data_IF_214329008965
#
_entry.id   IF_214329008965
#
_cell.length_a   1.000
_cell.length_b   1.000
_cell.length_c   1.000
_cell.angle_alpha   90.00
_cell.angle_beta   90.00
_cell.angle_gamma   90.00
#
_symmetry.space_group_name_H-M   'P 1'
#
loop_
_entity.id
_entity.type
_entity.pdbx_description
1 polymer ?
#
# COMPACT_ATOMS: atom_id res chain seq x y z
N UNK A 1 -3.92 0.30 30.26
CA UNK A 1 -2.91 0.72 28.65
C UNK A 1 -3.28 2.11 28.61
N UNK A 2 -1.87 2.45 28.64
CA UNK A 2 -1.47 4.00 28.99
C UNK A 2 -1.25 4.31 27.12
N UNK A 3 -2.73 5.22 26.55
CA UNK A 3 -2.62 5.71 25.32
C UNK A 3 -2.14 7.09 25.48
N UNK A 4 -0.77 7.57 25.31
CA UNK A 4 -0.24 8.58 25.14
C UNK A 4 -1.19 9.57 24.41
N UNK A 5 -1.31 11.09 24.87
CA UNK A 5 -1.95 12.19 24.50
C UNK A 5 -1.41 12.40 23.05
N UNK A 6 -0.36 12.28 22.54
CA UNK A 6 0.61 11.64 21.31
C UNK A 6 -0.38 11.30 20.28
N UNK A 7 -0.41 10.08 21.03
CA UNK A 7 -0.87 8.50 19.90
C UNK A 7 -2.74 9.18 19.78
N UNK A 8 -3.38 9.62 20.46
CA UNK A 8 -4.75 10.22 20.39
C UNK A 8 -4.58 11.36 19.18
N UNK A 9 -3.53 12.61 19.60
CA UNK A 9 -3.60 13.58 18.66
C UNK A 9 -3.58 12.89 16.93
N UNK A 10 -2.66 11.80 16.94
CA UNK A 10 -2.20 11.11 15.34
C UNK A 10 -3.44 10.30 15.07
N UNK A 11 -4.21 9.79 15.95
CA UNK A 11 -5.52 8.95 15.61
C UNK A 11 -6.29 10.03 14.55
N UNK A 12 -6.99 10.91 15.77
CA UNK A 12 -7.45 12.18 14.93
C UNK A 12 -7.24 12.67 13.30
N UNK A 13 -5.51 13.38 13.46
CA UNK A 13 -5.09 14.00 12.44
C UNK A 13 -5.18 12.60 11.35
N UNK A 14 -5.15 11.46 11.28
CA UNK A 14 -5.52 10.16 10.34
C UNK A 14 -6.86 9.92 10.11
N UNK A 15 -7.63 10.03 11.15
CA UNK A 15 -9.39 9.89 10.61
C UNK A 15 -9.51 11.34 9.97
N UNK A 16 -9.39 12.33 10.26
CA UNK A 16 -9.49 13.48 9.97
C UNK A 16 -9.26 13.39 8.15
N UNK A 17 -8.07 13.19 8.06
CA UNK A 17 -7.35 12.93 6.18
C UNK A 17 -8.05 11.67 5.94
N UNK A 18 -8.49 10.69 6.22
CA UNK A 18 -9.65 9.89 6.06
C UNK A 18 -11.00 10.56 5.54
N UNK A 19 -11.75 11.08 6.39
CA UNK A 19 -12.85 11.72 6.10
C UNK A 19 -12.67 12.78 4.81
N UNK A 20 -11.86 13.14 4.37
CA UNK A 20 -11.50 14.45 3.40
C UNK A 20 -11.24 13.48 2.51
N UNK A 21 -10.98 12.60 2.00
CA UNK A 21 -10.49 11.43 0.88
C UNK A 21 -12.10 10.82 0.39
N UNK A 22 -13.15 11.59 -0.31
CA UNK A 22 -14.02 11.28 -1.29
C UNK A 22 -13.96 9.99 -2.40
N UNK A 23 -14.35 8.69 -2.22
CA UNK A 23 -14.16 8.25 -3.48
C UNK A 23 -14.91 8.46 -4.13
N UNK A 24 -16.16 9.33 -4.00
CA UNK A 24 -16.79 10.04 -5.80
C UNK A 24 -16.18 10.99 -5.87
N UNK A 25 -15.56 12.15 -5.52
CA UNK A 25 -14.56 12.78 -5.54
C UNK A 25 -13.42 12.56 -7.35
N UNK A 26 -13.40 13.38 -7.64
CA UNK A 26 -11.95 14.02 -8.88
C UNK A 26 -11.13 12.83 -8.01
N UNK A 27 -10.18 12.07 -9.09
CA UNK A 27 -8.75 12.02 -8.25
C UNK A 27 -8.35 12.48 -6.98
N UNK A 28 -8.04 12.14 -5.73
CA UNK A 28 -6.98 12.82 -4.81
C UNK A 28 -6.38 12.25 -3.87
N UNK A 29 -4.99 12.74 -3.84
CA UNK A 29 -3.59 12.69 -3.29
C UNK A 29 -3.54 13.31 -1.72
N UNK A 30 -3.68 12.55 -0.71
CA UNK A 30 -2.86 12.98 0.57
C UNK A 30 -1.61 12.66 1.13
N UNK A 31 -0.75 13.52 1.85
CA UNK A 31 0.17 12.54 2.79
C UNK A 31 0.12 12.49 3.93
N UNK A 32 0.03 11.82 4.44
CA UNK A 32 0.00 11.27 5.88
C UNK A 32 0.72 11.67 6.80
N UNK A 33 0.48 12.14 7.97
CA UNK A 33 0.95 13.65 9.17
C UNK A 33 2.27 12.70 9.24
N UNK A 34 3.56 13.72 9.18
CA UNK A 34 4.33 13.41 9.80
C UNK A 34 5.48 12.88 8.36
N UNK A 35 4.89 12.32 7.36
CA UNK A 35 5.78 12.49 5.76
C UNK A 35 6.03 12.82 5.05
N UNK A 36 7.47 12.93 4.46
CA UNK A 36 7.67 13.80 3.31
C UNK A 36 6.82 14.62 2.44
N UNK A 37 6.88 15.70 2.00
CA UNK A 37 6.12 15.91 1.16
C UNK A 37 6.42 15.69 -0.29
N UNK A 38 6.08 15.13 -1.18
CA UNK A 38 6.51 14.62 -2.72
C UNK A 38 6.97 15.77 -3.33
N UNK A 39 7.89 15.19 -3.67
CA UNK A 39 8.67 16.54 -4.44
C UNK A 39 9.84 15.42 -5.67
N UNK A 40 10.10 16.21 -7.06
CA UNK A 40 11.17 15.31 -7.61
C UNK A 40 10.85 14.50 -8.43
N UNK A 41 11.48 13.29 -7.96
CA UNK A 41 10.97 11.79 -8.16
C UNK A 41 10.96 11.29 -6.97
N UNK A 42 10.11 10.28 -7.59
CA UNK A 42 9.36 9.63 -6.02
C UNK A 42 8.97 7.96 -6.78
N UNK A 43 9.30 7.09 -6.04
CA UNK A 43 8.78 5.24 -5.81
C UNK A 43 7.67 5.55 -5.29
N UNK A 44 6.02 5.15 -4.95
CA UNK A 44 5.15 4.83 -4.70
C UNK A 44 4.83 3.70 -4.94
N UNK A 45 4.52 2.79 -3.84
CA UNK A 45 4.32 1.32 -3.59
C UNK A 45 2.46 1.26 -3.00
N UNK A 46 1.59 1.06 -4.21
CA UNK A 46 0.47 0.56 -3.46
C UNK A 46 -0.02 -0.57 -3.29
N UNK A 47 -0.53 -0.67 -2.41
CA UNK A 47 -1.20 -2.26 -1.93
C UNK A 47 -2.29 -1.84 -0.38
N UNK A 48 -2.57 -3.01 -0.20
CA UNK A 48 -3.61 -3.17 0.76
C UNK A 48 -2.95 -3.09 1.95
N UNK A 49 -1.65 -4.08 2.47
CA UNK A 49 -1.27 -3.93 3.22
C UNK A 49 -1.69 -5.08 4.63
N UNK A 50 -2.71 -5.57 4.32
CA UNK A 50 -3.51 -6.02 5.02
C UNK A 50 -3.54 -7.89 5.48
N UNK A 51 -2.35 -8.08 5.98
CA UNK A 51 -1.55 -7.53 6.92
C UNK A 51 -0.11 -7.09 5.74
N UNK A 52 0.45 -6.12 5.86
CA UNK A 52 2.26 -6.06 6.13
C UNK A 52 2.78 -6.97 6.20
N UNK A 53 3.55 -7.76 5.36
CA UNK A 53 4.40 -8.98 4.95
C UNK A 53 6.15 -8.77 4.82
N UNK A 54 6.86 -9.22 4.88
CA UNK A 54 8.00 -9.45 4.97
C UNK A 54 8.30 -9.41 3.71
N UNK A 55 7.31 -9.87 2.44
CA UNK A 55 7.85 -9.40 1.17
C UNK A 55 7.53 -8.02 0.50
N UNK A 56 6.50 -7.60 1.56
CA UNK A 56 6.24 -5.91 1.58
C UNK A 56 7.75 -5.34 1.64
N UNK A 57 7.86 -5.41 2.92
CA UNK A 57 9.38 -4.97 3.54
C UNK A 57 10.76 -5.20 2.34
N UNK A 58 10.64 -6.36 1.57
CA UNK A 58 12.02 -6.78 1.04
C UNK A 58 11.95 -5.89 -0.02
N UNK A 59 10.50 -5.94 -0.75
CA UNK A 59 10.02 -4.86 -1.96
C UNK A 59 10.54 -3.27 -1.83
N UNK A 60 10.29 -2.64 -0.42
CA UNK A 60 10.41 -1.67 0.12
C UNK A 60 11.90 -1.41 0.00
N UNK A 61 12.77 -2.94 0.51
CA UNK A 61 14.03 -2.33 0.46
C UNK A 61 14.59 -2.59 -0.89
N UNK A 62 13.94 -3.09 -1.59
CA UNK A 62 14.64 -3.33 -3.19
C UNK A 62 14.34 -2.00 -3.47
N UNK A 63 13.55 -1.44 -3.45
CA UNK A 63 12.78 -0.04 -3.99
C UNK A 63 14.02 1.05 -3.33
N UNK A 64 14.44 1.20 -2.51
CA UNK A 64 15.40 2.08 -1.56
C UNK A 64 16.56 1.50 -2.60
N UNK A 65 17.54 0.61 -2.57
CA UNK A 65 18.23 -0.11 -3.13
C UNK A 65 18.36 0.74 -4.64
N UNK A 66 17.16 0.48 -5.36
CA UNK A 66 17.06 1.18 -6.65
C UNK A 66 17.23 2.46 -6.65
N UNK A 67 16.07 3.41 -5.91
CA UNK A 67 16.52 4.72 -5.52
C UNK A 67 18.10 5.49 -5.84
N UNK A 68 18.72 4.37 -4.90
CA UNK A 68 20.34 4.53 -4.76
C UNK A 68 21.26 4.60 -5.32
N UNK A 69 20.72 3.50 -6.39
CA UNK A 69 21.59 3.04 -7.66
C UNK A 69 21.46 4.64 -8.83
N UNK A 70 20.07 4.77 -8.62
CA UNK A 70 19.61 5.73 -9.86
C UNK A 70 20.25 7.20 -9.70
N UNK A 71 20.41 7.60 -7.92
CA UNK A 71 21.15 8.82 -7.34
C UNK A 71 22.63 8.43 -7.86
N UNK A 72 23.13 7.41 -7.78
CA UNK A 72 24.47 7.16 -8.13
C UNK A 72 25.03 7.42 -9.42
N UNK A 73 23.69 7.00 -10.36
CA UNK A 73 23.64 7.48 -11.84
C UNK A 73 23.29 8.97 -12.47
N UNK A 74 23.48 9.85 -11.25
CA UNK A 74 23.18 11.08 -11.55
C UNK A 74 21.64 11.76 -11.75
N UNK A 75 20.62 10.78 -11.90
CA UNK A 75 19.36 11.07 -12.07
C UNK A 75 18.62 11.31 -10.93
N UNK A 76 19.50 12.13 -9.26
CA UNK A 76 18.32 12.28 -8.33
C UNK A 76 18.15 11.74 -7.51
N UNK A 77 17.81 11.72 -6.28
CA UNK A 77 17.43 11.47 -5.14
C UNK A 77 15.49 10.93 -5.36
N UNK A 78 15.26 9.84 -5.24
CA UNK A 78 13.94 9.26 -5.20
C UNK A 78 13.38 9.29 -3.86
N UNK A 79 12.15 9.90 -3.40
CA UNK A 79 11.90 9.62 -2.51
C UNK A 79 10.88 8.23 -2.44
N UNK A 80 10.68 7.38 -0.98
CA UNK A 80 9.52 6.38 -1.20
C UNK A 80 8.73 6.51 -0.60
N UNK A 81 7.34 5.78 -0.68
CA UNK A 81 6.19 6.29 -0.08
C UNK A 81 5.49 4.48 -0.45
N UNK A 82 4.77 4.31 0.86
CA UNK A 82 3.31 3.24 0.55
C UNK A 82 2.22 4.15 0.64
N UNK A 83 1.61 3.45 -0.13
CA UNK A 83 0.04 4.00 -0.46
C UNK A 83 -0.97 2.90 -0.12
N UNK A 84 -2.30 3.72 0.48
CA UNK A 84 -3.60 2.85 0.81
C UNK A 84 -4.40 3.79 0.10
N UNK A 85 -5.36 3.21 -0.77
CA UNK A 85 -6.74 3.57 -1.10
C UNK A 85 -7.71 3.57 -0.39
N UNK A 86 -8.32 4.44 -0.56
CA UNK A 86 -10.01 4.26 0.63
C UNK A 86 -11.16 3.17 -0.19
N UNK A 87 -10.98 3.53 -1.57
CA UNK A 87 -11.78 2.52 -2.59
C UNK A 87 -10.47 1.63 -3.14
N UNK A 88 -10.86 0.10 -3.15
CA UNK A 88 -9.91 -0.76 -4.14
C UNK A 88 -11.01 -1.50 -4.93
N UNK A 89 -10.67 -1.34 -5.86
CA UNK A 89 -11.06 -2.04 -7.43
C UNK A 89 -10.95 -3.47 -7.44
N UNK A 90 -11.90 -4.08 -7.48
CA UNK A 90 -12.17 -5.76 -7.90
C UNK A 90 -12.18 -6.54 -5.89
N UNK A 91 -12.25 -5.72 -4.94
CA UNK A 91 -12.07 -6.48 -3.72
C UNK A 91 -13.40 -5.73 -2.73
N UNK A 92 -14.09 -6.96 -2.43
CA UNK A 92 -14.98 -6.70 -1.53
C UNK A 92 -14.57 -5.54 -0.30
N UNK A 93 -15.48 -4.75 0.34
CA UNK A 93 -15.14 -4.19 1.44
C UNK A 93 -14.21 -4.74 2.66
N UNK A 94 -12.88 -4.74 2.68
CA UNK A 94 -12.42 -5.11 3.39
C UNK A 94 -12.62 -4.67 4.52
N UNK A 95 -13.49 -5.22 5.56
CA UNK A 95 -13.87 -4.81 6.83
C UNK A 95 -12.70 -4.56 8.17
N UNK A 96 -11.72 -5.92 7.93
CA UNK A 96 -10.88 -6.06 8.91
C UNK A 96 -9.57 -6.12 8.58
N UNK A 97 -8.41 -5.73 9.44
CA UNK A 97 -8.75 -4.60 10.14
C UNK A 97 -9.24 -3.05 9.16
N UNK A 98 -9.68 -2.19 9.86
CA UNK A 98 -10.41 -0.84 9.48
C UNK A 98 -8.94 -0.13 8.49
N UNK A 99 -9.33 0.49 7.47
CA UNK A 99 -8.32 1.35 7.16
C UNK A 99 -7.26 2.15 8.18
N UNK A 100 -7.98 3.08 8.51
CA UNK A 100 -7.09 3.54 9.70
C UNK A 100 -6.14 2.85 10.61
N UNK A 101 -6.41 1.50 11.14
CA UNK A 101 -5.58 0.55 11.91
C UNK A 101 -4.19 0.22 11.39
N UNK A 102 -4.86 -0.01 9.50
CA UNK A 102 -3.42 -0.72 8.84
C UNK A 102 -2.61 0.46 8.33
N UNK A 103 -2.99 1.82 8.32
CA UNK A 103 -2.15 2.85 7.99
C UNK A 103 -1.71 3.17 9.15
N UNK A 104 -1.60 3.32 10.58
CA UNK A 104 -1.48 3.29 11.89
C UNK A 104 -0.23 2.06 11.76
N UNK A 105 -0.31 0.79 11.16
CA UNK A 105 0.34 -0.17 11.69
C UNK A 105 1.26 0.00 10.75
N UNK A 106 1.18 0.16 9.10
CA UNK A 106 2.55 0.45 8.24
C UNK A 106 3.02 1.99 8.63
N UNK A 107 2.63 2.84 9.06
CA UNK A 107 3.02 4.03 9.44
C UNK A 107 4.41 3.74 10.91
N UNK A 108 3.83 2.90 11.70
CA UNK A 108 4.76 2.34 12.86
C UNK A 108 6.22 1.80 12.09
N UNK A 109 5.39 0.73 11.25
CA UNK A 109 6.80 -0.19 10.52
C UNK A 109 7.50 0.85 9.75
N UNK A 110 6.91 1.69 8.96
CA UNK A 110 7.96 2.91 8.05
C UNK A 110 8.77 3.71 8.91
N UNK A 111 8.18 4.20 9.97
CA UNK A 111 9.06 4.77 11.08
C UNK A 111 10.49 3.69 11.42
N UNK A 112 10.24 2.92 11.86
CA UNK A 112 11.19 2.34 12.40
C UNK A 112 12.48 1.11 11.60
N UNK A 113 11.59 0.98 9.96
CA UNK A 113 12.35 0.40 8.99
C UNK A 113 12.99 1.27 8.55
N UNK A 114 12.49 2.55 7.93
CA UNK A 114 12.30 3.27 6.54
C UNK A 114 12.23 4.66 6.84
N UNK A 115 13.01 5.44 7.62
CA UNK A 115 12.55 6.64 8.70
C UNK A 115 12.61 7.51 7.40
N UNK A 116 12.61 7.91 6.22
CA UNK A 116 12.76 8.42 5.16
C UNK A 116 11.82 7.98 4.17
N UNK A 117 10.86 7.04 4.25
CA UNK A 117 9.54 7.15 3.28
C UNK A 117 8.36 7.23 4.21
N UNK A 118 7.40 7.63 3.49
CA UNK A 118 6.13 8.64 3.70
C UNK A 118 4.69 7.31 3.37
N UNK A 119 3.73 8.02 3.68
CA UNK A 119 2.72 7.37 3.39
C UNK A 119 2.10 8.07 2.52
N UNK A 120 1.34 7.79 1.23
CA UNK A 120 0.19 8.50 0.53
C UNK A 120 -1.56 7.59 0.60
N UNK A 121 -1.98 8.72 0.59
CA UNK A 121 -3.19 8.30 0.89
C UNK A 121 -4.22 8.33 -0.20
N UNK A 122 -4.83 7.48 -1.01
CA UNK A 122 -5.70 8.14 -2.55
C UNK A 122 -6.98 7.72 -1.99
N UNK A 123 -8.16 8.61 -2.81
CA UNK A 123 -9.63 8.26 -2.54
C UNK A 123 -9.86 7.23 -3.61
N UNK A 124 -9.58 6.62 -4.83
CA UNK A 124 -9.37 5.97 -5.88
C UNK A 124 -8.39 4.55 -5.92
N UNK A 125 -8.88 3.69 -6.93
CA UNK A 125 -8.21 2.74 -6.84
C UNK A 125 -6.99 2.97 -8.25
N UNK A 126 -7.51 2.75 -9.21
CA UNK A 126 -6.79 3.01 -10.62
C UNK A 126 -5.45 3.55 -10.45
N UNK A 127 -4.53 3.21 -11.11
CA UNK A 127 -3.39 3.78 -11.14
C UNK A 127 -3.11 4.61 -12.15
N UNK A 128 -4.05 5.34 -13.28
CA UNK A 128 -3.87 5.95 -13.90
C UNK A 128 -4.69 7.36 -12.72
N UNK A 129 -5.43 6.77 -11.84
CA UNK A 129 -6.39 7.93 -11.24
C UNK A 129 -5.17 8.34 -10.29
N UNK A 130 -4.70 7.42 -9.65
CA UNK A 130 -3.39 7.51 -8.39
C UNK A 130 -2.43 8.41 -9.52
N UNK A 131 -1.88 8.33 -10.51
CA UNK A 131 -1.00 9.04 -10.89
C UNK A 131 -1.74 10.47 -11.32
N UNK A 132 -2.70 10.55 -11.49
CA UNK A 132 -3.44 11.70 -11.58
C UNK A 132 -3.29 12.78 -10.45
N UNK A 133 -3.97 12.42 -9.40
CA UNK A 133 -4.16 12.62 -7.95
C UNK A 133 -2.52 13.24 -8.06
N UNK A 134 -1.33 12.61 -7.56
CA UNK A 134 -0.24 12.84 -7.18
C UNK A 134 0.21 14.26 -7.92
N UNK A 135 -0.03 13.89 -9.58
CA UNK A 135 0.21 15.25 -10.41
C UNK A 135 -0.79 16.09 -9.84
N UNK A 136 -1.48 16.14 -9.65
CA UNK A 136 -2.58 17.41 -9.23
C UNK A 136 -2.50 17.94 -7.85
N UNK A 137 -1.96 17.34 -6.83
CA UNK A 137 -1.70 17.40 -5.83
C UNK A 137 -0.37 17.88 -5.25
N UNK A 138 0.94 17.25 -5.98
CA UNK A 138 1.95 17.82 -6.11
C UNK A 138 2.82 17.77 -7.05
N UNK A 139 2.62 19.34 -7.63
CA UNK A 139 3.36 19.74 -9.18
C UNK A 139 4.59 19.64 -9.50
N UNK A 140 5.33 19.50 -8.00
CA UNK A 140 6.92 19.46 -7.95
C UNK A 140 7.19 18.26 -8.48
N UNK A 141 6.46 16.86 -7.98
CA UNK A 141 6.68 15.57 -8.26
C UNK A 141 7.10 15.50 -10.19
N UNK A 142 7.99 14.99 -10.81
CA UNK A 142 9.02 15.48 -12.15
C UNK A 142 8.71 13.65 -12.71
N UNK A 143 8.83 13.08 -11.47
CA UNK A 143 9.07 11.68 -12.27
C UNK A 143 8.25 10.81 -11.53
N UNK A 144 7.14 9.83 -11.31
CA UNK A 144 6.55 8.92 -11.03
C UNK A 144 6.71 7.37 -11.67
N UNK A 145 7.08 6.93 -10.80
CA UNK A 145 7.40 4.81 -10.47
C UNK A 145 6.03 4.42 -9.50
N UNK A 146 5.40 3.50 -10.17
CA UNK A 146 4.66 2.64 -9.40
C UNK A 146 5.25 1.34 -8.90
N UNK A 147 5.65 1.06 -7.99
CA UNK A 147 6.29 0.22 -7.24
C UNK A 147 4.68 -1.56 -7.10
N UNK A 148 5.20 -2.45 -8.05
CA UNK A 148 4.35 -3.37 -8.17
C UNK A 148 4.93 -4.78 -8.12
N UNK A 149 4.48 -5.88 -7.95
CA UNK A 149 4.77 -7.21 -7.77
C UNK A 149 4.09 -7.40 -9.45
N UNK A 150 4.32 -9.05 -9.81
CA UNK A 150 4.39 -9.84 -11.64
C UNK A 150 3.41 -9.83 -11.73
N UNK A 151 2.24 -10.23 -10.58
CA UNK A 151 0.58 -10.70 -10.88
C UNK A 151 -0.24 -8.71 -11.33
N UNK A 152 0.67 -7.72 -10.99
CA UNK A 152 -0.07 -6.41 -10.80
C UNK A 152 0.14 -5.72 -12.24
N UNK A 153 1.25 -5.94 -12.74
CA UNK A 153 1.35 -5.71 -14.13
C UNK A 153 0.84 -6.51 -15.54
N UNK A 154 0.59 -8.12 -15.13
CA UNK A 154 -0.40 -8.80 -16.04
C UNK A 154 -1.55 -8.18 -15.73
N UNK A 155 -2.37 -7.55 -14.92
CA UNK A 155 -3.64 -7.63 -14.44
C UNK A 155 -3.48 -5.91 -15.73
N UNK A 156 -2.39 -4.90 -15.34
CA UNK A 156 -2.68 -3.67 -16.15
C UNK A 156 -2.31 -4.02 -17.32
N UNK A 157 -1.84 -5.08 -18.12
CA UNK A 157 -1.71 -5.31 -19.51
C UNK A 157 -3.00 -6.18 -20.10
N UNK A 158 -3.66 -6.41 -18.95
CA UNK A 158 -4.94 -7.71 -19.43
C UNK A 158 -5.84 -6.35 -20.40
N UNK A 159 -5.94 -6.89 -21.55
CA UNK A 159 -7.28 -6.00 -22.24
C UNK A 159 -8.71 -6.26 -21.21
N UNK A 160 -8.88 -7.28 -20.95
CA UNK A 160 -10.38 -7.83 -19.94
C UNK A 160 -10.68 -6.63 -19.46
N UNK A 161 -10.20 -5.82 -18.45
CA UNK A 161 -9.67 -4.72 -18.07
C UNK A 161 -10.34 -3.43 -18.68
N UNK A 162 -10.10 -3.31 -19.70
CA UNK A 162 -10.32 -1.93 -20.20
C UNK A 162 -11.52 -2.22 -21.75
N UNK A 163 -12.33 -1.25 -21.67
CA UNK A 163 -13.13 -0.85 -23.13
C UNK A 163 -12.39 -0.72 -23.92
N UNK A 164 -11.04 0.31 -24.20
CA UNK A 164 -10.11 0.95 -24.91
C UNK A 164 -8.62 0.62 -24.21
N UNK A 165 -7.79 -0.72 -24.49
CA UNK A 165 -6.69 -0.61 -23.20
C UNK A 165 -5.26 0.05 -23.22
N UNK A 166 -5.41 0.09 -24.71
CA UNK A 166 -4.26 0.82 -24.99
C UNK A 166 -4.55 2.57 -25.04
N UNK A 167 -5.62 3.16 -25.51
CA UNK A 167 -5.73 4.85 -24.68
C UNK A 167 -5.61 4.44 -23.57
N UNK A 168 -6.37 3.57 -22.44
CA UNK A 168 -5.85 3.42 -20.93
C UNK A 168 -4.35 3.78 -20.57
N UNK A 169 -3.55 2.29 -21.45
CA UNK A 169 -2.37 2.34 -20.86
C UNK A 169 -1.88 3.84 -21.41
N UNK A 170 -1.68 4.34 -22.76
CA UNK A 170 -1.12 5.77 -22.88
C UNK A 170 -1.48 6.82 -21.95
N UNK A 171 -2.30 6.69 -21.87
CA UNK A 171 -2.75 7.85 -20.54
C UNK A 171 -1.77 7.09 -19.32
N UNK A 172 -1.90 6.16 -18.69
CA UNK A 172 -1.03 5.95 -17.61
C UNK A 172 0.18 6.00 -17.61
N UNK A 173 0.87 6.14 -18.89
CA UNK A 173 2.46 5.87 -18.93
C UNK A 173 2.99 7.52 -19.40
N UNK A 174 1.46 8.23 -19.62
CA UNK A 174 2.13 9.71 -19.95
C UNK A 174 2.02 10.49 -18.51
N UNK A 175 1.89 9.81 -17.22
CA UNK A 175 1.68 10.04 -15.80
C UNK A 175 3.15 9.30 -15.29
N UNK A 176 2.96 8.16 -15.72
CA UNK A 176 4.09 7.30 -14.14
C UNK A 176 4.52 6.33 -15.71
N UNK A 177 5.65 5.51 -14.42
CA UNK A 177 6.19 4.77 -15.01
C UNK A 177 6.19 3.32 -13.92
N UNK A 178 6.60 2.26 -14.57
CA UNK A 178 6.30 0.79 -13.66
C UNK A 178 7.73 0.33 -13.28
N UNK A 179 8.16 0.19 -11.90
CA UNK A 179 8.87 -0.56 -11.30
C UNK A 179 8.36 -2.50 -10.76
N UNK A 180 8.70 -3.28 -11.95
CA UNK A 180 8.08 -4.85 -11.42
C UNK A 180 9.10 -5.44 -10.91
N UNK A 181 8.44 -6.19 -9.50
CA UNK A 181 9.26 -7.05 -9.07
C UNK A 181 8.67 -8.69 -9.50
N UNK A 182 9.55 -9.57 -10.06
CA UNK A 182 9.34 -10.70 -10.65
C UNK A 182 8.40 -11.35 -9.07
N UNK A 183 7.80 -12.43 -9.66
CA UNK A 183 7.03 -13.80 -8.85
C UNK A 183 7.05 -14.68 -9.27
N UNK A 184 7.08 -16.04 -8.18
CA UNK A 184 7.15 -17.21 -8.57
C UNK A 184 8.58 -17.63 -9.11
N UNK A 185 9.42 -18.92 -9.45
CA UNK A 185 10.58 -19.36 -10.35
C UNK A 185 10.98 -19.01 -11.56
N UNK A 186 9.89 -18.54 -12.11
CA UNK A 186 10.22 -18.25 -13.64
C UNK A 186 11.04 -16.39 -13.39
N UNK A 187 10.42 -16.00 -12.50
CA UNK A 187 11.20 -14.35 -12.03
C UNK A 187 11.24 -13.32 -12.98
N UNK A 188 12.31 -13.18 -13.67
CA UNK A 188 12.98 -12.00 -15.10
C UNK A 188 12.62 -12.61 -16.34
N UNK A 189 11.94 -13.81 -16.44
CA UNK A 189 11.80 -14.21 -17.33
C UNK A 189 10.54 -14.05 -18.15
N UNK A 190 9.69 -14.77 -17.41
CA UNK A 190 8.26 -14.07 -17.37
C UNK A 190 7.72 -12.66 -18.04
N UNK A 191 8.32 -11.65 -16.94
CA UNK A 191 8.33 -10.29 -17.36
C UNK A 191 8.96 -10.14 -18.91
N UNK A 192 9.77 -10.23 -19.19
CA UNK A 192 10.59 -10.37 -20.31
C UNK A 192 9.49 -10.96 -21.83
N UNK A 193 8.64 -11.74 -21.38
CA UNK A 193 8.38 -12.67 -22.18
C UNK A 193 6.45 -12.08 -22.28
N UNK A 194 6.06 -11.00 -21.27
CA UNK A 194 5.43 -10.61 -21.14
C UNK A 194 5.60 -9.45 -22.26
N UNK A 195 6.69 -8.25 -21.74
CA UNK A 195 6.65 -7.10 -22.56
C UNK A 195 7.34 -7.70 -24.65
N UNK A 196 7.86 -8.70 -24.42
CA UNK A 196 7.84 -8.81 -25.66
C UNK A 196 6.77 -9.31 -27.29
N UNK A 197 5.68 -9.33 -26.12
CA UNK A 197 4.18 -9.98 -27.00
C UNK A 197 3.96 -8.54 -27.59
N UNK A 198 3.82 -8.32 -28.84
CA UNK A 198 3.04 -7.11 -30.20
C UNK A 198 2.85 -6.31 -29.63
N UNK A 199 1.59 -6.33 -28.91
CA UNK A 199 0.45 -5.31 -27.71
C UNK A 199 1.62 -4.70 -26.74
N UNK A 200 2.46 -5.28 -25.83
CA UNK A 200 3.07 -4.83 -25.28
C UNK A 200 3.95 -4.08 -25.19
N UNK A 201 5.32 -4.14 -26.53
CA UNK A 201 6.27 -3.67 -27.07
C UNK A 201 5.99 -2.33 -27.05
N UNK A 202 4.79 -1.05 -27.43
CA UNK A 202 5.01 0.14 -27.26
C UNK A 202 5.13 0.40 -26.06
N UNK A 203 4.72 -0.23 -24.84
CA UNK A 203 4.93 0.33 -23.58
C UNK A 203 5.89 -0.63 -22.60
N UNK A 204 6.73 -1.18 -23.38
CA UNK A 204 7.67 -1.76 -22.41
C UNK A 204 8.71 -1.06 -21.97
N UNK A 205 9.27 0.45 -22.61
CA UNK A 205 10.27 1.54 -22.15
C UNK A 205 9.95 2.07 -20.91
N UNK A 206 8.46 1.86 -20.40
CA UNK A 206 7.73 2.72 -19.02
C UNK A 206 8.04 1.16 -18.27
N UNK A 207 8.22 0.53 -18.20
CA UNK A 207 8.20 -0.74 -17.14
C UNK A 207 9.64 -1.04 -17.10
N UNK A 208 10.32 -1.05 -15.72
CA UNK A 208 11.20 -1.27 -15.28
C UNK A 208 11.33 -2.26 -14.51
N UNK A 209 12.19 -3.49 -14.81
CA UNK A 209 12.67 -4.71 -13.84
C UNK A 209 13.31 -4.59 -12.46
N UNK A 210 12.67 -4.66 -11.10
CA UNK A 210 13.23 -4.59 -9.76
C UNK A 210 13.80 -5.96 -9.49
N UNK A 211 15.32 -6.28 -9.56
CA UNK A 211 15.37 -7.97 -8.55
C UNK A 211 15.20 -7.91 -7.49
N UNK A 212 13.95 -8.95 -7.43
CA UNK A 212 13.62 -9.47 -5.89
C UNK A 212 13.98 -11.11 -5.61
N UNK A 213 14.51 -11.41 -4.43
CA UNK A 213 14.49 -12.31 -3.76
C UNK A 213 13.71 -12.98 -4.01
N UNK A 214 13.82 -14.88 -4.30
CA UNK A 214 12.94 -15.55 -4.54
C UNK A 214 12.02 -16.07 -3.24
N UNK A 215 13.48 -16.05 -2.20
CA UNK A 215 12.63 -16.14 -0.78
C UNK A 215 11.13 -15.80 -0.03
N UNK A 216 11.43 -14.45 -0.74
CA UNK A 216 9.61 -13.95 -0.76
C UNK A 216 8.83 -13.42 -1.66
N UNK A 217 9.04 -14.44 -2.82
CA UNK A 217 7.89 -14.15 -3.96
C UNK A 217 6.92 -14.80 -3.98
N UNK A 218 7.05 -16.02 -3.31
CA UNK A 218 5.92 -16.10 -2.48
C UNK A 218 4.82 -16.08 -1.24
N UNK A 219 5.41 -15.08 -0.62
CA UNK A 219 4.75 -15.13 0.40
C UNK A 219 3.32 -13.21 0.25
N UNK A 220 2.43 -14.21 0.41
CA UNK A 220 1.33 -13.19 0.50
C UNK A 220 0.29 -13.16 1.63
N UNK A 221 -0.18 -11.65 1.68
CA UNK A 221 -1.16 -11.41 2.72
C UNK A 221 -2.66 -12.12 3.13
N UNK A 222 -2.85 -12.95 1.71
CA UNK A 222 -3.91 -13.84 1.67
C UNK A 222 -4.02 -15.03 2.72
N UNK A 223 -2.84 -15.45 2.32
CA UNK A 223 -2.18 -16.94 2.74
C UNK A 223 -1.87 -16.37 4.22
N UNK A 224 -1.13 -15.46 4.79
CA UNK A 224 -1.41 -14.87 6.52
C UNK A 224 -2.51 -15.03 6.76
N UNK A 225 -3.64 -14.32 6.58
CA UNK A 225 -4.72 -14.20 6.75
C UNK A 225 -5.72 -15.42 7.49
N UNK A 226 -5.39 -16.14 6.13
CA UNK A 226 -6.19 -17.42 6.19
C UNK A 226 -5.26 -18.77 7.18
N UNK A 227 -3.76 -18.81 7.32
CA UNK A 227 -3.00 -19.53 8.01
C UNK A 227 -2.14 -18.45 8.63
N UNK A 228 -2.57 -17.98 9.57
CA UNK A 228 -1.55 -16.96 10.38
C UNK A 228 -0.46 -17.68 11.30
N UNK A 229 -0.76 -19.08 11.97
CA UNK A 229 -0.38 -19.89 12.83
C UNK A 229 1.18 -20.47 12.31
N UNK A 230 1.09 -20.67 11.03
CA UNK A 230 1.69 -21.11 10.11
C UNK A 230 2.85 -20.22 9.09
N UNK A 231 2.55 -19.22 9.49
CA UNK A 231 3.08 -18.45 8.28
C UNK A 231 3.06 -16.86 9.41
N UNK A 232 4.02 -17.46 10.60
CA UNK A 232 4.31 -16.34 11.88
C UNK A 232 5.60 -15.67 11.41
N UNK A 233 6.61 -16.65 10.53
CA UNK A 233 8.20 -16.06 9.80
C UNK A 233 7.65 -15.09 8.63
N UNK A 234 6.56 -15.13 7.91
CA UNK A 234 6.43 -14.01 6.85
C UNK A 234 6.47 -13.08 7.28
N UNK A 235 5.73 -12.63 8.44
CA UNK A 235 5.15 -11.64 9.46
C UNK A 235 5.88 -10.73 10.26
N UNK A 236 6.09 -9.42 10.05
CA UNK A 236 7.14 -8.81 10.81
C UNK A 236 6.68 -8.53 12.12
N UNK A 237 7.47 -8.64 13.22
CA UNK A 237 7.04 -8.70 14.71
C UNK A 237 6.33 -7.50 15.17
N UNK A 238 6.25 -6.93 14.62
CA UNK A 238 5.49 -5.03 14.72
C UNK A 238 3.97 -5.84 14.63
N UNK A 239 3.89 -6.41 13.37
CA UNK A 239 2.66 -6.77 12.60
C UNK A 239 2.04 -8.02 13.79
N UNK A 240 3.02 -9.23 14.24
CA UNK A 240 2.55 -10.19 15.37
C UNK A 240 1.95 -9.84 15.76
N UNK A 241 2.87 -8.56 16.97
CA UNK A 241 2.00 -8.00 17.59
C UNK A 241 0.77 -7.53 17.97
N UNK A 242 0.60 -6.71 16.29
CA UNK A 242 -0.81 -5.96 16.42
C UNK A 242 -1.56 -7.08 16.38
N UNK A 243 -1.48 -8.08 15.47
CA UNK A 243 -2.70 -9.25 15.47
C UNK A 243 -2.66 -9.79 16.96
N UNK A 244 -2.46 -10.28 17.06
CA UNK A 244 -2.06 -10.60 18.66
C UNK A 244 -2.88 -9.96 19.58
N UNK A 245 -2.48 -8.40 20.19
CA UNK A 245 -2.61 -7.64 21.05
C UNK A 245 -4.28 -7.24 20.32
N UNK A 246 -4.95 -6.87 19.17
CA UNK A 246 -5.89 -6.75 18.47
C UNK A 246 -6.42 -7.84 18.06
N UNK A 247 -6.43 -9.18 17.75
CA UNK A 247 -7.18 -9.94 17.34
C UNK A 247 -7.66 -9.65 15.84
N UNK A 248 -7.47 -8.72 15.49
CA UNK A 248 -7.87 -8.12 14.00
C UNK A 248 -8.50 -9.08 13.33
N UNK A 249 -7.61 -10.09 13.34
CA UNK A 249 -7.05 -11.10 11.88
C UNK A 249 -7.93 -12.86 12.73
N UNK A 250 -8.43 -12.68 14.01
CA UNK A 250 -8.84 -13.95 14.76
C UNK A 250 -10.17 -13.80 14.35
N UNK A 251 -11.24 -14.78 14.57
CA UNK A 251 -12.83 -14.71 14.74
C UNK A 251 -13.14 -14.64 15.79
N UNK A 252 -14.08 -14.49 16.27
CA UNK A 252 -14.93 -14.42 17.64
C UNK A 252 -14.81 -15.24 18.39
N UNK A 253 -14.50 -14.86 20.08
CA UNK A 253 -14.46 -16.38 20.74
C UNK A 253 -15.83 -16.54 20.92
N UNK A 254 -15.82 -17.61 20.87
CA UNK A 254 -17.36 -18.50 21.20
C UNK A 254 -17.00 -19.13 22.96
N UNK A 255 -17.80 -18.81 23.75
CA UNK A 255 -17.71 -19.33 25.10
C UNK A 255 -18.79 -20.51 25.26
N UNK A 256 -18.64 -21.19 26.16
CA UNK A 256 -19.28 -22.38 26.51
C UNK A 256 -20.65 -22.31 26.63
N UNK A 257 -21.30 -21.07 27.11
CA UNK A 257 -22.65 -20.67 27.09
C UNK A 257 -23.30 -19.81 25.64
N UNK A 258 -22.57 -20.07 24.58
CA UNK A 258 -22.65 -19.73 23.32
C UNK A 258 -23.04 -18.23 22.99
N UNK A 259 -22.70 -17.40 24.23
CA UNK A 259 -21.89 -15.60 23.78
C UNK A 259 -20.86 -15.83 22.77
N UNK A 260 -20.75 -15.14 21.82
CA UNK A 260 -19.56 -14.12 21.30
C UNK A 260 -19.55 -13.36 21.30
N UNK A 261 -17.71 -13.19 21.80
CA UNK A 261 -16.96 -12.12 21.80
C UNK A 261 -15.91 -11.87 20.64
N UNK A 262 -16.56 -10.50 20.28
CA UNK A 262 -15.84 -10.17 19.19
C UNK A 262 -14.72 -8.86 19.72
N UNK A 263 -13.74 -9.34 19.93
CA UNK A 263 -12.30 -8.07 20.28
C UNK A 263 -11.72 -7.34 19.73
N UNK A 264 -12.05 -7.82 18.36
CA UNK A 264 -11.42 -6.33 17.38
C UNK A 264 -13.05 -5.50 17.07
N UNK A 265 -14.52 -5.81 16.90
CA UNK A 265 -15.01 -5.07 17.12
C UNK A 265 -15.30 -4.21 18.76
N UNK A 266 -14.95 -4.77 19.62
CA UNK A 266 -14.65 -4.02 21.16
C UNK A 266 -13.85 -2.99 20.85
N UNK A 267 -12.82 -3.35 20.14
CA UNK A 267 -11.61 -2.12 19.94
C UNK A 267 -12.13 -1.38 19.20
N UNK A 268 -13.21 -1.19 17.53
CA UNK A 268 -13.37 -0.31 17.02
C UNK A 268 -14.48 0.52 18.16
N UNK A 269 -15.44 -0.10 18.58
CA UNK A 269 -16.17 1.03 19.63
C UNK A 269 -15.75 1.57 20.30
N UNK A 270 -14.80 1.24 21.25
CA UNK A 270 -13.85 2.04 21.86
C UNK A 270 -12.89 2.87 21.15
N UNK A 271 -12.37 3.26 20.11
CA UNK A 271 -11.70 3.74 18.81
C UNK A 271 -12.69 4.87 19.02
N UNK A 272 -13.89 4.68 17.75
CA UNK A 272 -15.23 5.44 17.95
C UNK A 272 -15.55 6.39 19.27
N UNK A 273 -15.27 5.85 19.98
CA UNK A 273 -15.66 6.29 21.29
C UNK A 273 -14.47 7.65 21.51
N UNK A 274 -13.54 6.95 21.67
CA UNK A 274 -12.17 8.16 22.01
C UNK A 274 -12.18 9.23 21.14
N UNK A 275 -12.52 8.86 19.29
CA UNK A 275 -12.67 10.10 18.75
C UNK A 275 -13.64 10.88 18.68
N UNK A 276 -14.59 10.37 19.44
CA UNK A 276 -16.23 11.35 19.38
C UNK A 276 -15.51 12.39 20.44
N UNK A 277 -15.21 11.72 21.69
CA UNK A 277 -14.98 12.92 22.98
C UNK A 277 -14.00 13.85 22.63
N UNK A 278 -12.99 13.71 21.76
CA UNK A 278 -11.93 14.74 21.54
C UNK A 278 -12.38 15.99 20.60
N UNK A 279 -13.42 15.13 19.70
CA UNK A 279 -13.98 16.19 18.38
C UNK A 279 -15.17 17.16 19.83
N UNK A 280 -15.51 16.73 20.79
CA UNK A 280 -16.42 17.78 21.33
C UNK A 280 -15.54 18.65 22.49
N UNK A 281 -14.81 18.33 22.60
CA UNK A 281 -13.44 19.49 23.21
C UNK A 281 -12.80 20.62 22.26
N UNK A 282 -13.24 20.23 20.95
CA UNK A 282 -12.57 21.32 20.43
C UNK A 282 -13.66 22.55 20.15
#
# INVERSE_FOLDING_TARGET
>A
MHVSMQTIHRLEQMQELLEQLDPDAPPQALVAPGSPLPRGEIIVFPGSFNPPTTAHLALLKQARHFARLEAVRGRGSMQLYAALSKHIVDKETVERPLLLDRILLLDNLLRRRFPHAGILLFNRGLYVEQAQAVHTAFPQVRRLLFLMGFDKIVQILDPHYYEDRDAALHDLFALAELLVAPRGNEGEHSLDELLQRPENQPFARYIHTLPFDPAYREISSTQVRQHASMHQHEIPGEVRRFMRETRAYAPPLRLPDGTEIDFYALRVKLLETLLRNVSCEK
#
